data_IF_468386043974
#
_entry.id   IF_468386043974
#
_cell.length_a   1.000
_cell.length_b   1.000
_cell.length_c   1.000
_cell.angle_alpha   90.00
_cell.angle_beta   90.00
_cell.angle_gamma   90.00
#
_symmetry.space_group_name_H-M   'P 1'
#
loop_
_entity.id
_entity.type
_entity.pdbx_description
1 polymer ?
#
# COMPACT_ATOMS: atom_id res chain seq x y z
N UNK A 1 0.30 -19.58 -14.35
CA UNK A 1 -0.17 -18.48 -13.56
C UNK A 1 1.21 -17.84 -13.65
N UNK A 2 1.13 -16.58 -13.84
CA UNK A 2 2.14 -15.56 -13.87
C UNK A 2 3.48 -15.93 -12.70
N UNK A 3 4.90 -15.86 -13.16
CA UNK A 3 6.00 -15.97 -12.04
C UNK A 3 5.72 -14.63 -11.75
N UNK A 4 6.77 -14.85 -10.33
CA UNK A 4 6.96 -13.15 -9.72
C UNK A 4 7.54 -12.19 -10.67
N UNK A 5 8.09 -12.62 -11.50
CA UNK A 5 8.99 -11.56 -12.36
C UNK A 5 7.75 -10.79 -13.58
N UNK A 6 7.24 -11.82 -13.78
CA UNK A 6 6.30 -11.80 -14.89
C UNK A 6 5.08 -10.50 -14.10
N UNK A 7 4.82 -10.67 -12.91
CA UNK A 7 3.93 -9.79 -12.19
C UNK A 7 4.89 -8.64 -11.73
N UNK A 8 5.79 -8.69 -11.54
CA UNK A 8 6.32 -7.03 -11.72
C UNK A 8 6.39 -6.36 -12.81
N UNK A 9 7.11 -6.89 -13.91
CA UNK A 9 7.02 -6.71 -15.10
C UNK A 9 5.44 -5.99 -15.60
N UNK A 10 4.41 -6.46 -15.29
CA UNK A 10 3.16 -6.06 -15.96
C UNK A 10 2.92 -4.53 -14.65
N UNK A 11 3.19 -4.88 -13.54
CA UNK A 11 3.19 -3.79 -12.71
C UNK A 11 4.07 -2.56 -13.12
N UNK A 12 5.24 -2.49 -13.81
CA UNK A 12 5.85 -1.51 -13.62
C UNK A 12 5.47 -0.88 -15.15
N UNK A 13 4.94 -2.12 -16.36
CA UNK A 13 4.30 -1.70 -17.72
C UNK A 13 2.82 -0.35 -17.38
N UNK A 14 2.78 -0.84 -16.26
CA UNK A 14 1.29 -0.32 -15.54
C UNK A 14 1.22 1.35 -14.93
N UNK A 15 2.31 1.24 -14.35
CA UNK A 15 3.13 2.11 -13.80
C UNK A 15 3.38 3.36 -14.84
N UNK A 16 4.23 2.90 -15.76
CA UNK A 16 4.96 3.97 -16.27
C UNK A 16 4.16 4.64 -17.37
N UNK A 17 3.01 3.69 -17.84
CA UNK A 17 1.95 4.06 -18.52
C UNK A 17 0.94 5.32 -18.11
N UNK A 18 1.32 5.39 -16.35
CA UNK A 18 0.42 6.61 -15.78
C UNK A 18 1.37 7.69 -15.32
N UNK A 19 2.51 7.36 -15.12
CA UNK A 19 3.65 8.33 -15.43
C UNK A 19 5.15 7.92 -16.07
N UNK A 20 4.48 8.60 -17.29
CA UNK A 20 5.74 8.19 -17.87
C UNK A 20 7.69 9.00 -17.72
N UNK A 21 7.33 9.67 -16.81
CA UNK A 21 8.68 10.32 -16.05
C UNK A 21 9.47 9.65 -15.20
N UNK A 22 8.90 8.24 -14.64
CA UNK A 22 9.58 7.52 -14.07
C UNK A 22 10.72 6.37 -14.20
N UNK A 23 11.46 6.51 -13.72
CA UNK A 23 12.30 5.43 -14.24
C UNK A 23 12.15 4.00 -13.73
N UNK A 24 12.40 3.03 -14.71
CA UNK A 24 12.21 1.89 -14.71
C UNK A 24 12.85 1.30 -13.81
N UNK A 25 14.37 1.46 -13.85
CA UNK A 25 15.04 0.89 -13.22
C UNK A 25 15.09 1.28 -11.56
N UNK A 26 15.16 2.44 -11.66
CA UNK A 26 15.13 2.56 -10.14
C UNK A 26 13.74 2.03 -9.77
N UNK A 27 12.36 1.92 -10.51
CA UNK A 27 11.04 1.45 -9.89
C UNK A 27 11.21 0.08 -9.71
N UNK A 28 12.18 -0.77 -10.37
CA UNK A 28 12.49 -2.45 -10.20
C UNK A 28 13.47 -2.09 -9.20
N UNK A 29 14.59 -1.65 -9.00
CA UNK A 29 15.04 -1.71 -7.44
C UNK A 29 14.33 -1.31 -6.37
N UNK A 30 13.52 -0.39 -6.31
CA UNK A 30 12.71 -0.25 -4.99
C UNK A 30 11.64 -1.16 -4.79
N UNK A 31 11.11 -2.27 -5.63
CA UNK A 31 10.36 -3.29 -5.71
C UNK A 31 11.36 -4.36 -5.43
N UNK A 32 12.53 -4.87 -5.93
CA UNK A 32 13.23 -5.66 -5.28
C UNK A 32 14.06 -5.60 -4.13
N UNK A 33 14.68 -4.40 -3.77
CA UNK A 33 15.42 -4.68 -2.40
C UNK A 33 14.30 -4.66 -1.26
N UNK A 34 13.98 -5.06 -1.31
CA UNK A 34 13.05 -5.81 0.53
C UNK A 34 13.61 -6.56 0.86
N UNK A 35 15.14 -6.99 0.82
CA UNK A 35 15.59 -8.22 1.64
C UNK A 35 16.66 -7.00 2.92
N UNK A 36 16.55 -6.49 3.91
CA UNK A 36 17.38 -6.05 5.11
C UNK A 36 17.64 -4.74 4.99
N UNK A 37 17.12 -3.82 5.61
CA UNK A 37 17.80 -3.40 6.99
C UNK A 37 17.17 -2.19 7.27
N UNK A 38 17.11 -2.39 8.63
CA UNK A 38 16.33 -0.99 9.89
C UNK A 38 16.93 -0.08 9.89
N UNK A 39 16.89 1.31 10.64
CA UNK A 39 17.33 2.15 10.90
C UNK A 39 17.77 3.11 9.68
N UNK A 40 16.95 4.14 9.67
CA UNK A 40 17.28 5.51 9.18
C UNK A 40 16.37 6.08 10.21
N UNK A 41 16.28 6.90 11.49
CA UNK A 41 15.57 7.77 12.07
C UNK A 41 16.42 9.09 11.44
N UNK A 42 15.95 10.39 11.44
CA UNK A 42 16.82 11.52 11.55
C UNK A 42 16.34 12.64 9.82
N UNK A 43 15.49 13.33 9.62
CA UNK A 43 15.65 14.77 9.18
C UNK A 43 16.19 14.39 7.43
N UNK A 44 15.20 15.39 6.24
CA UNK A 44 14.41 16.55 6.84
C UNK A 44 13.02 16.84 6.12
N UNK A 45 12.15 17.35 6.80
CA UNK A 45 11.16 18.44 6.43
C UNK A 45 11.35 18.52 4.95
N UNK A 46 10.34 18.84 4.29
CA UNK A 46 8.93 19.62 4.32
C UNK A 46 7.71 18.75 3.42
N UNK A 47 6.64 18.27 3.69
CA UNK A 47 5.34 18.61 3.24
C UNK A 47 4.41 18.66 4.26
N UNK A 48 3.67 20.48 4.59
CA UNK A 48 3.22 20.77 5.24
C UNK A 48 1.50 20.01 5.58
N UNK A 49 1.59 18.96 6.21
CA UNK A 49 0.13 18.40 6.44
C UNK A 49 -1.00 19.96 6.36
N UNK A 50 -1.73 20.27 5.24
CA UNK A 50 -2.75 21.09 5.13
C UNK A 50 -3.80 20.34 5.47
N UNK A 51 -4.27 21.50 6.45
CA UNK A 51 -5.49 21.37 7.01
C UNK A 51 -6.84 20.51 6.47
N UNK A 52 -6.62 20.19 5.08
CA UNK A 52 -7.34 19.97 4.12
C UNK A 52 -7.50 18.49 3.99
N UNK A 53 -6.35 17.97 3.91
CA UNK A 53 -5.54 16.60 4.09
C UNK A 53 -6.33 16.38 5.21
N UNK A 54 -5.97 16.46 6.01
CA UNK A 54 -6.91 16.15 7.42
C UNK A 54 -8.25 15.97 7.09
N UNK A 55 -8.95 16.63 6.60
CA UNK A 55 -10.57 16.76 6.59
C UNK A 55 -10.51 15.54 6.04
N UNK A 56 -9.93 15.56 4.25
CA UNK A 56 -10.23 14.16 3.70
C UNK A 56 -9.93 12.95 4.13
N UNK A 57 -9.14 13.09 4.98
CA UNK A 57 -8.37 11.78 5.56
C UNK A 57 -9.68 10.72 6.64
N UNK A 58 -10.42 11.50 7.59
CA UNK A 58 -11.54 11.43 8.00
C UNK A 58 -12.54 11.04 7.38
N UNK A 59 -12.81 11.14 6.14
CA UNK A 59 -13.71 10.90 4.95
C UNK A 59 -13.79 9.22 4.68
N UNK A 60 -12.63 9.04 4.30
CA UNK A 60 -12.36 7.94 3.49
C UNK A 60 -12.41 6.90 4.76
N UNK A 61 -12.30 7.25 6.05
CA UNK A 61 -12.40 5.99 7.36
C UNK A 61 -14.00 5.30 7.27
N UNK A 62 -14.88 6.49 6.44
CA UNK A 62 -16.22 5.96 6.57
C UNK A 62 -16.80 5.43 5.15
N UNK A 63 -16.11 5.50 4.10
CA UNK A 63 -16.48 5.01 2.80
C UNK A 63 -16.54 3.11 2.90
N UNK A 64 -17.58 3.23 1.73
CA UNK A 64 -17.59 1.51 2.10
C UNK A 64 -16.30 0.79 1.45
N UNK A 65 -15.81 -0.31 2.11
CA UNK A 65 -14.64 -0.87 1.08
C UNK A 65 -15.42 -1.27 -0.06
N UNK A 66 -14.70 -1.09 -1.33
CA UNK A 66 -14.89 -1.32 -2.37
C UNK A 66 -13.70 -2.96 -3.33
N UNK A 67 -14.22 -3.40 -3.80
CA UNK A 67 -13.42 -4.62 -4.64
C UNK A 67 -11.93 -4.61 -5.17
N UNK A 68 -11.68 -2.82 -5.13
CA UNK A 68 -10.25 -2.02 -5.60
C UNK A 68 -9.51 -2.20 -3.80
N UNK A 69 -10.21 -1.84 -3.03
CA UNK A 69 -9.75 -1.68 -1.98
C UNK A 69 -9.28 -2.97 -0.81
N UNK A 70 -10.36 -4.10 -1.48
CA UNK A 70 -10.10 -5.41 -0.97
C UNK A 70 -9.12 -5.78 -1.39
N UNK A 71 -8.69 -5.59 -2.75
CA UNK A 71 -7.62 -5.82 -3.94
C UNK A 71 -6.16 -4.90 -3.26
N UNK A 72 -6.01 -4.26 -2.94
CA UNK A 72 -4.92 -3.47 -2.35
C UNK A 72 -5.04 -4.27 -0.99
N UNK A 73 -5.83 -4.20 -0.28
CA UNK A 73 -5.67 -5.03 1.18
C UNK A 73 -5.08 -6.58 0.80
N UNK A 74 -5.72 -7.26 -0.10
CA UNK A 74 -5.29 -8.43 -0.07
C UNK A 74 -3.44 -8.28 -0.34
N UNK A 75 -3.43 -7.58 -1.12
CA UNK A 75 -1.73 -7.32 -1.56
C UNK A 75 -0.77 -6.97 -0.41
N UNK A 76 -1.42 -5.76 0.17
CA UNK A 76 -0.37 -5.38 1.88
C UNK A 76 -0.29 -6.71 2.67
N UNK A 77 -1.56 -7.78 2.72
CA UNK A 77 -1.88 -8.64 3.45
C UNK A 77 -0.83 -9.82 2.80
N UNK A 78 -0.37 -10.41 2.11
CA UNK A 78 0.14 -11.34 1.33
C UNK A 78 1.48 -10.80 1.58
N UNK A 79 1.82 -9.17 1.35
CA UNK A 79 3.40 -8.72 1.52
C UNK A 79 3.84 -8.90 2.76
N UNK A 80 2.80 -9.14 3.64
CA UNK A 80 3.09 -9.26 5.40
C UNK A 80 3.51 -8.14 6.04
N UNK A 81 2.10 -7.08 5.34
CA UNK A 81 2.15 -5.66 5.88
C UNK A 81 1.39 -6.14 7.32
N UNK A 82 1.53 -5.37 8.28
CA UNK A 82 1.08 -5.48 9.52
C UNK A 82 -0.09 -4.28 9.74
N UNK A 83 -1.08 -4.60 10.41
CA UNK A 83 -2.62 -3.79 10.58
C UNK A 83 -2.53 -2.48 10.92
N UNK A 84 -1.53 -2.17 11.31
CA UNK A 84 -1.19 -0.58 11.65
C UNK A 84 -0.67 0.02 10.08
N UNK A 85 0.09 -0.56 9.39
CA UNK A 85 0.81 -0.12 8.40
C UNK A 85 -0.43 0.20 7.34
N UNK A 86 -1.07 -0.79 6.63
CA UNK A 86 -2.25 -1.05 6.25
C UNK A 86 -3.31 0.08 6.89
N UNK A 87 -3.29 -0.17 7.85
CA UNK A 87 -4.91 1.42 8.62
C UNK A 87 -3.69 2.72 8.66
N UNK A 88 -2.48 3.02 8.60
CA UNK A 88 -2.04 3.91 7.72
C UNK A 88 -2.54 4.65 6.74
N UNK A 89 -2.18 3.37 5.87
CA UNK A 89 -2.50 3.82 3.98
C UNK A 89 -3.71 3.46 3.70
N UNK A 90 -4.48 3.10 4.33
CA UNK A 90 -6.38 3.71 4.07
C UNK A 90 -7.16 4.51 4.89
N UNK A 91 -6.16 4.97 5.62
CA UNK A 91 -6.95 6.03 6.77
C UNK A 91 -7.77 5.43 7.48
N UNK A 92 -7.69 3.94 8.33
CA UNK A 92 -8.61 3.49 8.80
C UNK A 92 -7.96 3.17 10.33
N UNK A 93 -8.71 2.56 11.15
CA UNK A 93 -8.04 2.03 11.99
C UNK A 93 -7.61 0.25 11.98
N UNK A 94 -6.74 -0.07 12.78
CA UNK A 94 -6.48 -1.58 12.81
C UNK A 94 -7.28 -2.27 13.08
N UNK A 95 -8.59 -2.08 13.82
CA UNK A 95 -9.89 -3.16 14.21
C UNK A 95 -10.21 -3.08 13.13
N UNK A 96 -10.66 -1.87 11.68
CA UNK A 96 -10.85 -1.71 10.61
C UNK A 96 -10.54 -2.67 9.95
N UNK A 97 -9.25 -2.53 9.92
CA UNK A 97 -8.38 -3.34 8.94
C UNK A 97 -8.53 -4.90 9.35
N UNK A 98 -8.52 -5.66 10.94
CA UNK A 98 -8.58 -7.11 11.09
C UNK A 98 -10.21 -7.48 10.91
N UNK A 99 -11.02 -6.38 10.71
CA UNK A 99 -12.31 -6.74 10.54
C UNK A 99 -12.77 -7.12 9.05
N UNK A 100 -11.90 -6.76 8.49
CA UNK A 100 -12.34 -6.61 6.46
C UNK A 100 -11.40 -7.87 6.35
N UNK A 101 -10.37 -8.18 6.62
CA UNK A 101 -8.97 -9.02 6.75
C UNK A 101 -10.11 -10.42 6.90
N UNK A 102 -10.61 -10.31 8.23
CA UNK A 102 -11.93 -11.50 8.68
C UNK A 102 -12.97 -12.15 7.95
N UNK A 103 -13.51 -10.99 7.21
CA UNK A 103 -14.29 -11.20 6.10
C UNK A 103 -14.05 -11.30 4.62
N UNK A 104 -12.98 -11.16 4.50
CA UNK A 104 -12.57 -11.26 3.33
C UNK A 104 -11.94 -13.21 3.24
N UNK A 105 -11.59 -13.54 4.34
CA UNK A 105 -11.31 -14.84 4.94
C UNK A 105 -9.98 -14.99 4.26
N UNK A 106 -9.08 -14.11 4.46
CA UNK A 106 -7.46 -14.08 4.61
C UNK A 106 -6.58 -14.74 5.25
N UNK A 107 -7.53 -14.90 6.55
CA UNK A 107 -6.98 -15.98 7.59
C UNK A 107 -7.16 -17.73 7.84
N UNK A 108 -8.18 -18.40 7.05
CA UNK A 108 -8.52 -19.12 6.63
C UNK A 108 -8.80 -19.80 7.89
N UNK A 109 -9.60 -19.23 8.56
CA UNK A 109 -10.33 -20.13 9.04
C UNK A 109 -12.01 -20.86 8.94
#
# INVERSE_FOLDING_TARGET
MPNENEILDLYIQAHLKKNPNENEDDLRKRLTISENNSDIEGATKEKSFTLEEARLKNKQAYMPWTDELDTELMVMFIEGRTQKEMGKHFGRTSGAIRSRIKKLDLNGE
#
